data_IF_488452213800
#
_entry.id   IF_488452213800
#
_cell.length_a   1.000
_cell.length_b   1.000
_cell.length_c   1.000
_cell.angle_alpha   90.00
_cell.angle_beta   90.00
_cell.angle_gamma   90.00
#
_symmetry.space_group_name_H-M   'P 1'
#
loop_
_entity.id
_entity.type
_entity.pdbx_description
1 polymer ?
#
# COMPACT_ATOMS: atom_id res chain seq x y z
N UNK A 1 29.77 -6.63 64.27
CA UNK A 1 30.73 -6.19 63.50
C UNK A 1 29.97 -5.53 62.05
N UNK A 2 28.93 -4.53 62.40
CA UNK A 2 27.88 -4.00 60.85
C UNK A 2 28.99 -3.60 59.65
N UNK A 3 29.27 -3.68 58.74
CA UNK A 3 30.26 -2.75 58.40
C UNK A 3 29.18 -1.75 57.66
N UNK A 4 29.29 -0.88 57.91
CA UNK A 4 28.47 0.56 57.46
C UNK A 4 29.08 1.18 56.17
N UNK A 5 28.11 0.34 55.52
CA UNK A 5 28.36 1.25 53.58
C UNK A 5 28.74 2.72 53.41
N UNK A 6 29.31 3.73 53.16
CA UNK A 6 29.37 4.41 52.91
C UNK A 6 28.28 5.36 52.24
N UNK A 7 28.11 6.46 52.50
CA UNK A 7 26.87 7.28 51.43
C UNK A 7 27.10 7.39 50.29
N UNK A 8 28.56 7.28 49.95
CA UNK A 8 29.08 7.42 48.42
C UNK A 8 28.39 6.17 47.31
N UNK A 9 28.70 5.01 47.83
CA UNK A 9 28.51 3.64 47.09
C UNK A 9 27.04 3.51 46.71
N UNK A 10 25.86 4.28 47.81
CA UNK A 10 25.20 4.57 47.59
C UNK A 10 24.34 5.06 46.42
N UNK A 11 24.92 6.35 46.57
CA UNK A 11 24.46 7.51 45.10
C UNK A 11 24.78 6.68 44.38
N UNK A 12 26.08 5.92 43.65
CA UNK A 12 26.44 5.63 42.63
C UNK A 12 25.58 4.60 42.01
N UNK A 13 25.18 3.84 42.74
CA UNK A 13 23.98 2.86 42.07
C UNK A 13 23.01 2.77 41.99
N UNK A 14 22.46 4.39 42.25
CA UNK A 14 21.17 5.00 42.29
C UNK A 14 21.88 5.55 40.83
N UNK A 15 22.66 6.07 40.85
CA UNK A 15 23.04 6.76 39.61
C UNK A 15 22.94 5.73 38.02
N UNK A 16 23.94 5.01 38.44
CA UNK A 16 23.70 3.38 37.16
C UNK A 16 22.28 2.88 37.17
N UNK A 17 21.59 2.29 38.47
CA UNK A 17 20.35 2.03 37.71
C UNK A 17 18.96 3.49 37.05
N UNK A 18 19.53 4.71 37.44
CA UNK A 18 18.85 5.72 36.84
C UNK A 18 19.04 5.57 35.22
N UNK A 19 20.67 5.58 35.22
CA UNK A 19 21.30 5.76 33.58
C UNK A 19 20.54 4.79 33.19
N UNK A 20 20.40 3.35 33.43
CA UNK A 20 20.23 2.39 32.73
C UNK A 20 18.64 2.15 32.48
N UNK A 21 17.72 2.49 33.25
CA UNK A 21 16.14 2.93 33.24
C UNK A 21 16.24 3.99 31.86
N UNK A 22 16.85 4.73 31.73
CA UNK A 22 16.67 6.03 30.30
C UNK A 22 17.04 5.24 29.04
N UNK A 23 18.50 4.42 29.04
CA UNK A 23 18.44 3.74 27.89
C UNK A 23 17.86 3.21 27.44
N UNK A 24 17.43 2.08 28.53
CA UNK A 24 15.99 0.92 28.14
C UNK A 24 14.83 1.97 27.36
N UNK A 25 14.19 2.90 28.00
CA UNK A 25 13.00 3.45 27.83
C UNK A 25 13.60 4.51 26.37
N UNK A 26 14.69 4.61 26.32
CA UNK A 26 15.21 5.41 24.46
C UNK A 26 14.75 3.71 23.51
N UNK A 27 15.38 3.05 24.07
CA UNK A 27 15.78 1.88 22.89
C UNK A 27 14.08 1.56 22.97
N UNK A 28 13.33 1.45 23.98
CA UNK A 28 11.86 1.07 23.52
C UNK A 28 11.05 2.37 22.72
N UNK A 29 11.20 3.52 22.81
CA UNK A 29 10.38 4.17 22.56
C UNK A 29 11.26 4.48 20.84
N UNK A 30 12.56 4.23 20.79
CA UNK A 30 13.46 3.82 19.09
C UNK A 30 12.36 2.65 18.32
N UNK A 31 12.30 1.85 19.21
CA UNK A 31 12.05 0.15 18.59
C UNK A 31 10.53 0.26 18.37
N UNK A 32 9.69 0.88 18.96
CA UNK A 32 8.21 1.65 18.82
C UNK A 32 8.24 2.24 17.46
N UNK A 33 8.77 3.39 17.55
CA UNK A 33 8.59 4.31 16.36
C UNK A 33 9.07 4.07 14.84
N UNK A 34 10.13 2.95 14.79
CA UNK A 34 10.79 2.44 13.62
C UNK A 34 9.59 1.01 13.19
N UNK A 35 9.28 0.07 14.55
CA UNK A 35 8.27 -0.41 14.05
C UNK A 35 7.02 -0.57 12.92
N UNK A 36 6.33 1.11 13.29
CA UNK A 36 5.79 1.17 12.75
C UNK A 36 5.80 1.81 11.26
N UNK A 37 7.03 2.45 10.59
CA UNK A 37 7.84 2.63 9.56
C UNK A 37 8.29 1.33 8.65
N UNK A 38 8.49 0.42 9.47
CA UNK A 38 8.55 -1.22 8.64
C UNK A 38 6.95 -1.56 8.03
N UNK A 39 5.56 -1.54 8.86
CA UNK A 39 4.88 -1.92 8.37
C UNK A 39 4.48 -0.89 7.36
N UNK A 40 4.05 0.27 7.45
CA UNK A 40 4.24 1.15 6.16
C UNK A 40 4.91 0.99 5.24
N UNK A 41 6.27 0.55 5.34
CA UNK A 41 7.18 0.14 3.86
C UNK A 41 6.64 -1.16 3.46
N UNK A 42 5.95 -2.26 4.19
CA UNK A 42 5.78 -3.22 3.96
C UNK A 42 4.25 -3.26 2.90
N UNK A 43 3.74 -2.43 3.74
CA UNK A 43 2.31 -2.30 2.74
C UNK A 43 2.25 -1.55 1.95
N UNK A 44 3.42 -0.58 1.57
CA UNK A 44 3.74 -0.12 -0.03
C UNK A 44 4.23 -0.99 -1.10
N UNK A 45 5.12 -2.16 -0.22
CA UNK A 45 5.68 -2.88 -0.66
C UNK A 45 4.79 -3.80 -2.12
N UNK A 46 4.17 -4.31 -1.10
CA UNK A 46 2.84 -5.03 -1.33
C UNK A 46 1.81 -4.55 -1.96
N UNK A 47 1.63 -3.55 -1.53
CA UNK A 47 0.62 -2.84 -3.03
C UNK A 47 0.87 -2.46 -3.72
N UNK A 48 2.41 -2.19 -4.05
CA UNK A 48 2.53 -2.33 -5.81
C UNK A 48 2.68 -3.35 -6.30
N UNK A 49 2.29 -4.62 -5.86
CA UNK A 49 1.89 -5.52 -7.31
C UNK A 49 0.06 -5.41 -7.59
N UNK A 50 -0.50 -4.56 -7.03
CA UNK A 50 -1.60 -3.97 -7.45
C UNK A 50 -1.84 -3.40 -9.04
N UNK A 51 -0.75 -1.83 -8.27
CA UNK A 51 -0.19 -1.24 -9.35
C UNK A 51 0.54 -1.76 -10.41
N UNK A 52 0.95 -2.86 -10.52
CA UNK A 52 1.91 -3.57 -11.44
C UNK A 52 1.00 -4.20 -12.66
N UNK A 53 0.04 -5.03 -12.09
CA UNK A 53 -1.37 -5.68 -12.69
C UNK A 53 -1.97 -4.56 -13.42
N UNK A 54 -1.91 -3.47 -12.88
CA UNK A 54 -3.07 -2.42 -13.93
C UNK A 54 -2.43 -1.68 -15.02
N UNK A 55 -0.99 -1.23 -14.85
CA UNK A 55 0.41 -1.03 -16.06
C UNK A 55 -0.44 -1.71 -17.59
N UNK A 56 -0.14 -3.19 -17.53
CA UNK A 56 -0.59 -3.34 -19.02
C UNK A 56 -2.25 -3.17 -19.73
N UNK A 57 -2.47 -3.00 -18.65
CA UNK A 57 -4.27 -2.91 -19.03
C UNK A 57 -4.45 -1.27 -19.12
N UNK A 58 -3.68 -0.56 -18.98
CA UNK A 58 -3.86 1.40 -18.71
C UNK A 58 -3.08 1.46 -20.12
N UNK A 59 -2.50 0.32 -20.59
CA UNK A 59 -1.66 0.41 -22.36
C UNK A 59 -2.45 -0.06 -22.94
N UNK A 60 -3.43 -0.75 -22.78
CA UNK A 60 -4.13 -1.38 -23.71
C UNK A 60 -5.31 -0.19 -23.70
N UNK A 61 -5.99 0.21 -23.02
CA UNK A 61 -7.33 0.99 -22.45
C UNK A 61 -6.52 2.41 -23.58
N UNK A 62 -5.20 2.54 -23.53
CA UNK A 62 -4.67 4.14 -23.86
C UNK A 62 -4.33 3.42 -25.76
N UNK A 63 -4.14 2.61 -26.01
CA UNK A 63 -3.94 2.44 -27.53
C UNK A 63 -5.56 2.09 -27.88
N UNK A 64 -6.68 1.48 -27.26
CA UNK A 64 -8.08 1.53 -27.73
C UNK A 64 -8.84 2.94 -28.02
N UNK A 65 -8.14 4.20 -26.78
CA UNK A 65 -8.31 5.50 -26.77
C UNK A 65 -7.87 6.02 -28.08
N UNK A 66 -6.78 5.83 -28.40
CA UNK A 66 -5.93 6.86 -29.17
C UNK A 66 -6.18 6.39 -30.82
N UNK A 67 -6.37 5.16 -30.55
CA UNK A 67 -6.34 4.51 -31.99
C UNK A 67 -7.99 4.80 -32.90
N UNK A 68 -8.46 5.10 -31.68
CA UNK A 68 -10.25 5.43 -32.52
C UNK A 68 -10.90 4.42 -32.79
N UNK A 69 -10.06 2.63 -32.02
CA UNK A 69 -10.75 1.96 -32.76
C UNK A 69 -12.29 1.42 -32.04
N UNK A 70 -12.45 2.25 -30.66
CA UNK A 70 -13.52 1.82 -30.08
C UNK A 70 -13.65 3.35 -29.64
N UNK A 71 -14.38 4.46 -30.50
CA UNK A 71 -14.97 5.64 -30.23
C UNK A 71 -15.72 6.04 -29.18
N UNK A 72 -15.74 5.09 -28.43
CA UNK A 72 -16.41 5.59 -27.14
C UNK A 72 -15.87 4.65 -26.01
N UNK A 73 -15.51 5.31 -24.90
CA UNK A 73 -15.18 4.16 -23.84
C UNK A 73 -16.23 3.12 -23.05
N UNK A 74 -17.53 3.33 -23.21
CA UNK A 74 -18.48 2.56 -23.63
C UNK A 74 -18.30 0.66 -23.64
N UNK A 75 -17.22 0.96 -24.86
CA UNK A 75 -16.77 -0.24 -25.20
C UNK A 75 -15.73 -0.65 -25.08
N UNK A 76 -15.11 -0.49 -23.42
CA UNK A 76 -13.94 -0.65 -22.96
C UNK A 76 -14.19 -1.47 -21.73
N UNK A 77 -14.29 -3.11 -22.10
CA UNK A 77 -15.27 -3.60 -20.77
C UNK A 77 -14.13 -5.52 -20.45
N UNK A 78 -13.90 -5.65 -19.58
CA UNK A 78 -13.03 -7.21 -19.50
C UNK A 78 -13.93 -7.80 -20.33
N UNK A 79 -13.20 -8.74 -21.23
CA UNK A 79 -12.49 -9.49 -21.93
C UNK A 79 -13.22 -8.76 -23.67
N UNK A 80 -12.98 -7.35 -23.47
CA UNK A 80 -13.56 -7.09 -24.97
C UNK A 80 -12.42 -6.25 -25.47
N UNK A 81 -12.12 -5.68 -26.51
CA UNK A 81 -10.96 -5.02 -27.17
C UNK A 81 -9.72 -5.27 -26.90
N UNK A 82 -9.17 -6.67 -26.61
CA UNK A 82 -8.24 -7.14 -26.29
C UNK A 82 -8.01 -7.31 -24.41
N UNK A 83 -8.94 -6.76 -24.17
CA UNK A 83 -8.82 -6.72 -22.53
C UNK A 83 -9.07 -8.15 -22.39
N UNK A 84 -8.34 -8.70 -21.18
CA UNK A 84 -8.50 -9.93 -20.31
C UNK A 84 -10.24 -9.69 -19.27
N UNK A 85 -10.59 -11.12 -19.23
CA UNK A 85 -11.73 -10.88 -18.50
C UNK A 85 -11.99 -10.95 -17.62
N UNK A 86 -12.78 -10.09 -16.87
CA UNK A 86 -12.66 -10.09 -15.38
C UNK A 86 -12.29 -11.16 -14.20
N UNK A 87 -11.26 -10.63 -13.28
CA UNK A 87 -10.82 -11.71 -12.48
C UNK A 87 -11.78 -11.67 -11.12
N UNK A 88 -12.54 -12.53 -10.65
CA UNK A 88 -13.27 -11.89 -9.40
C UNK A 88 -12.00 -11.99 -8.06
N UNK A 89 -12.18 -11.15 -7.25
CA UNK A 89 -11.39 -11.13 -5.82
C UNK A 89 -11.87 -12.61 -4.90
N UNK A 90 -10.54 -13.26 -4.73
CA UNK A 90 -10.83 -14.46 -3.52
C UNK A 90 -9.63 -14.56 -2.83
N UNK A 91 -9.86 -15.60 -2.07
CA UNK A 91 -8.28 -15.87 -1.32
C UNK A 91 -7.13 -15.99 -1.54
N UNK A 92 -6.94 -16.56 -3.05
CA UNK A 92 -5.49 -16.96 -3.54
C UNK A 92 -5.70 -15.82 -4.78
N UNK A 93 -6.45 -14.81 -5.43
CA UNK A 93 -6.20 -14.06 -6.04
C UNK A 93 -6.91 -12.50 -5.58
N UNK A 94 -6.30 -11.67 -6.64
CA UNK A 94 -6.34 -10.28 -6.37
C UNK A 94 -7.24 -10.41 -7.78
N UNK A 95 -8.52 -9.17 -7.25
CA UNK A 95 -9.69 -9.07 -8.29
C UNK A 95 -9.59 -8.20 -9.44
N UNK A 96 -9.65 -8.05 -10.59
CA UNK A 96 -9.14 -7.18 -11.07
C UNK A 96 -10.76 -6.86 -12.65
N UNK A 97 -11.12 -5.95 -12.97
CA UNK A 97 -12.00 -5.69 -13.75
C UNK A 97 -11.56 -4.16 -14.79
N UNK A 98 -12.36 -4.12 -15.58
CA UNK A 98 -12.48 -3.17 -16.41
C UNK A 98 -13.54 -2.44 -16.79
N UNK A 99 -14.33 -1.47 -16.62
CA UNK A 99 -15.55 -1.11 -16.98
C UNK A 99 -15.44 0.46 -17.92
N UNK A 100 -16.21 0.09 -19.00
CA UNK A 100 -16.13 1.33 -19.78
C UNK A 100 -14.51 2.51 -19.46
N UNK A 101 -13.72 0.97 -19.25
CA UNK A 101 -12.15 1.96 -19.38
C UNK A 101 -11.71 2.11 -18.55
N UNK A 102 -12.20 2.33 -17.18
CA UNK A 102 -12.25 2.55 -16.16
C UNK A 102 -11.53 0.99 -15.00
N UNK A 103 -10.47 0.83 -15.04
CA UNK A 103 -9.25 -0.11 -14.18
C UNK A 103 -9.86 -0.50 -13.05
N UNK A 104 -10.09 -1.68 -12.01
CA UNK A 104 -10.49 -1.72 -11.12
C UNK A 104 -9.68 -2.73 -10.28
N UNK A 105 -8.62 -2.38 -9.73
CA UNK A 105 -7.82 -3.83 -8.99
C UNK A 105 -8.27 -3.89 -7.63
N UNK A 106 -8.19 -5.08 -7.40
CA UNK A 106 -8.74 -5.31 -5.71
C UNK A 106 -7.72 -5.94 -5.25
N UNK A 107 -7.26 -6.15 -3.90
CA UNK A 107 -6.33 -6.63 -3.01
C UNK A 107 -7.33 -7.56 -2.86
N UNK A 108 -6.59 -9.15 -2.67
CA UNK A 108 -7.16 -10.60 -2.24
C UNK A 108 -7.41 -10.69 -1.32
N UNK A 109 -8.51 -11.74 -0.21
CA UNK A 109 -9.20 -11.47 0.85
C UNK A 109 -8.12 -12.80 1.48
N UNK A 110 -7.15 -11.76 1.94
CA UNK A 110 -6.16 -12.64 2.72
C UNK A 110 -5.59 -12.02 4.06
N UNK A 111 -7.13 -12.09 4.66
CA UNK A 111 -7.19 -11.22 5.68
C UNK A 111 -6.32 -10.36 6.47
N UNK A 112 -5.21 -9.60 5.60
CA UNK A 112 -4.46 -9.09 5.92
C UNK A 112 -4.77 -7.03 6.13
N UNK A 113 -4.42 -6.37 6.59
CA UNK A 113 -4.57 -5.04 6.19
C UNK A 113 -4.57 -4.18 4.33
N UNK A 114 -4.43 -4.70 4.02
CA UNK A 114 -4.61 -4.90 2.27
C UNK A 114 -6.19 -5.58 2.02
N UNK A 115 -6.51 -6.37 2.77
CA UNK A 115 -7.73 -7.32 2.73
C UNK A 115 -9.05 -6.05 1.86
N UNK A 116 -9.29 -6.63 0.83
CA UNK A 116 -10.33 -5.81 -0.04
C UNK A 116 -9.78 -3.88 0.09
N UNK A 117 -8.69 -3.88 -0.19
CA UNK A 117 -8.47 -2.54 -0.50
C UNK A 117 -8.17 -2.30 -2.45
N UNK A 118 -8.86 -1.22 -2.87
CA UNK A 118 -9.19 -0.92 -4.18
C UNK A 118 -8.16 0.16 -4.60
N UNK A 119 -7.58 -0.25 -6.07
CA UNK A 119 -6.70 0.65 -6.38
C UNK A 119 -7.37 0.92 -7.85
N UNK A 120 -7.68 2.20 -8.11
CA UNK A 120 -9.19 2.76 -8.84
C UNK A 120 -8.38 3.42 -10.06
N UNK A 121 -8.10 3.26 -11.39
CA UNK A 121 -8.04 4.27 -12.44
C UNK A 121 -8.74 4.47 -13.57
N UNK A 122 -8.99 5.71 -13.27
CA UNK A 122 -10.00 5.85 -14.57
C UNK A 122 -9.41 6.94 -15.82
N UNK A 123 -9.38 6.88 -17.31
CA UNK A 123 -8.53 7.05 -17.99
C UNK A 123 -9.53 9.10 -18.45
N UNK A 124 -8.74 9.94 -18.63
CA UNK A 124 -9.49 10.91 -19.47
C UNK A 124 -8.55 11.55 -20.69
N UNK A 125 -9.50 11.51 -21.86
CA UNK A 125 -8.49 12.19 -22.97
C UNK A 125 -8.32 13.56 -22.84
N UNK A 126 -7.21 14.20 -23.18
CA UNK A 126 -6.79 15.55 -22.85
C UNK A 126 -5.76 15.91 -24.40
N UNK A 127 -6.42 16.73 -24.91
CA UNK A 127 -5.80 17.10 -26.08
C UNK A 127 -4.90 16.05 -26.98
N UNK A 128 -5.40 15.00 -27.03
CA UNK A 128 -5.37 13.57 -27.68
C UNK A 128 -4.02 12.94 -27.02
N UNK A 129 -4.15 13.21 -25.92
CA UNK A 129 -3.14 12.12 -24.16
C UNK A 129 -3.86 11.87 -23.71
N UNK A 130 -3.66 10.66 -23.35
CA UNK A 130 -4.50 9.98 -21.93
C UNK A 130 -3.91 10.61 -20.44
N UNK A 131 -4.57 11.12 -19.75
CA UNK A 131 -4.65 11.21 -18.22
C UNK A 131 -5.53 10.05 -17.26
N UNK A 132 -4.68 10.30 -16.82
CA UNK A 132 -4.99 8.94 -15.51
C UNK A 132 -5.25 9.15 -14.07
N UNK A 133 -6.46 9.70 -13.58
CA UNK A 133 -6.85 9.79 -12.56
C UNK A 133 -6.86 8.65 -11.63
N UNK A 134 -6.05 8.49 -10.49
CA UNK A 134 -6.26 7.48 -9.39
C UNK A 134 -6.87 7.62 -8.15
N UNK A 135 -8.18 6.60 -8.08
CA UNK A 135 -8.90 6.57 -6.68
C UNK A 135 -8.92 5.42 -6.21
N UNK A 136 -9.24 5.24 -5.25
CA UNK A 136 -9.95 3.92 -4.84
C UNK A 136 -9.73 3.80 -3.00
N UNK A 137 -9.73 3.11 -2.08
CA UNK A 137 -9.22 2.73 -0.81
C UNK A 137 -7.73 2.91 -0.69
N UNK A 138 -7.24 2.71 -1.51
CA UNK A 138 -5.65 2.96 -0.83
C UNK A 138 -4.85 4.06 -0.27
N UNK A 139 -5.81 5.19 -0.41
CA UNK A 139 -5.24 6.69 0.34
C UNK A 139 -5.33 6.41 2.09
N UNK A 140 -6.82 5.91 2.25
CA UNK A 140 -6.95 5.51 3.46
C UNK A 140 -6.03 4.51 4.27
N UNK A 141 -4.75 3.64 3.66
CA UNK A 141 -4.51 3.10 4.00
C UNK A 141 -3.19 3.00 3.87
N UNK A 142 -2.77 4.41 3.83
CA UNK A 142 -1.37 4.37 2.86
C UNK A 142 -0.44 3.97 1.88
N UNK A 143 -1.15 3.39 0.84
CA UNK A 143 -0.85 2.45 0.08
C UNK A 143 -0.52 3.28 -0.78
N UNK A 144 -1.51 4.17 -1.50
CA UNK A 144 -0.76 4.68 -2.77
C UNK A 144 -0.64 6.65 -2.61
#
# INVERSE_FOLDING_TARGET
MGASESPLGQQQRLARFAFAGVVVALAVIFFVRNADRYEDLNTEVRYSALVDMVKPLQDTVEIALLSGSTGDMAFLNSGEAGLPDEVLVSEGAHGISVIDGRIIATWMNDESDLDGVTYIVTPRVEDGEVEWAVTGTCGGKKAC
#
